data_IF_072560329943
#
_entry.id   IF_072560329943
#
_cell.length_a   1.000
_cell.length_b   1.000
_cell.length_c   1.000
_cell.angle_alpha   90.00
_cell.angle_beta   90.00
_cell.angle_gamma   90.00
#
_symmetry.space_group_name_H-M   'P 1'
#
loop_
_entity.id
_entity.type
_entity.pdbx_description
1 polymer ?
#
# COMPACT_ATOMS: atom_id res chain seq x y z
N UNK A 1 -16.42 -16.47 8.06
CA UNK A 1 -15.41 -16.89 8.61
C UNK A 1 -14.08 -16.14 8.43
N UNK A 2 -13.32 -15.53 9.65
CA UNK A 2 -12.28 -14.52 9.72
C UNK A 2 -11.13 -15.57 9.30
N UNK A 3 -10.67 -15.70 8.40
CA UNK A 3 -9.36 -16.56 8.00
C UNK A 3 -8.33 -15.71 9.07
N UNK A 4 -7.93 -15.81 10.10
CA UNK A 4 -6.47 -15.41 10.52
C UNK A 4 -5.11 -16.19 9.69
N UNK A 5 -3.89 -15.70 9.58
CA UNK A 5 -2.74 -16.10 8.73
C UNK A 5 -2.09 -16.14 10.29
N UNK A 6 -1.58 -17.01 10.80
CA UNK A 6 -0.82 -17.57 11.63
C UNK A 6 0.29 -18.22 11.07
N UNK A 7 1.91 -17.53 11.51
CA UNK A 7 2.77 -17.48 10.50
C UNK A 7 3.21 -18.97 11.22
N UNK A 8 3.82 -19.90 10.20
CA UNK A 8 4.01 -20.96 11.06
C UNK A 8 5.74 -20.86 10.61
N UNK A 9 5.91 -21.22 12.24
CA UNK A 9 7.98 -20.85 12.31
C UNK A 9 7.98 -19.52 11.99
N UNK A 10 7.51 -18.34 12.41
CA UNK A 10 7.73 -16.86 12.19
C UNK A 10 7.22 -16.82 10.38
N UNK A 11 7.29 -17.88 9.69
CA UNK A 11 7.13 -17.62 8.57
C UNK A 11 5.82 -17.51 7.75
N UNK A 12 5.35 -16.90 7.03
CA UNK A 12 4.47 -16.57 6.14
C UNK A 12 4.19 -17.40 5.07
N UNK A 13 3.28 -18.42 4.78
CA UNK A 13 2.88 -19.07 3.60
C UNK A 13 3.08 -17.94 2.20
N UNK A 14 3.45 -18.67 1.32
CA UNK A 14 3.16 -18.00 0.02
C UNK A 14 1.73 -17.96 -0.30
N UNK A 15 0.92 -19.00 -0.05
CA UNK A 15 -0.45 -18.93 0.00
C UNK A 15 -1.23 -17.58 0.16
N UNK A 16 -0.67 -17.91 1.67
CA UNK A 16 -1.34 -16.49 2.34
C UNK A 16 -0.77 -15.23 2.07
N UNK A 17 0.35 -15.07 2.19
CA UNK A 17 0.35 -13.80 1.26
C UNK A 17 -0.23 -13.23 0.13
N UNK A 18 -0.21 -14.42 -0.96
CA UNK A 18 -0.97 -14.03 -2.45
C UNK A 18 -2.80 -13.52 -1.51
N UNK A 19 -3.36 -14.31 -0.18
CA UNK A 19 -4.68 -14.53 0.22
C UNK A 19 -4.54 -12.73 0.89
N UNK A 20 -3.66 -12.21 1.76
CA UNK A 20 -3.73 -10.32 2.09
C UNK A 20 -3.40 -9.85 0.87
N UNK A 21 -2.53 -9.79 0.39
CA UNK A 21 -2.31 -9.14 -1.09
C UNK A 21 -3.58 -8.98 -1.63
N UNK A 22 -4.88 -9.98 -2.32
CA UNK A 22 -5.57 -10.07 -2.91
C UNK A 22 -6.82 -9.44 -2.31
N UNK A 23 -6.70 -9.59 -0.56
CA UNK A 23 -7.85 -8.74 0.06
C UNK A 23 -7.85 -7.19 0.07
N UNK A 24 -5.89 -7.19 -0.29
CA UNK A 24 -5.16 -5.45 -0.23
C UNK A 24 -5.63 -5.29 -1.51
N UNK A 25 -5.93 -5.76 -2.63
CA UNK A 25 -5.67 -5.69 -3.95
C UNK A 25 -7.46 -5.10 -4.42
N UNK A 26 -8.64 -5.72 -3.67
CA UNK A 26 -10.03 -6.37 -3.68
C UNK A 26 -10.55 -5.35 -3.27
N UNK A 27 -10.49 -4.93 -1.88
CA UNK A 27 -10.50 -3.77 -0.61
C UNK A 27 -10.09 -2.20 -1.16
N UNK A 28 -11.42 -1.68 -1.03
CA UNK A 28 -10.69 0.10 -0.97
C UNK A 28 -10.44 0.14 0.58
N UNK A 29 -9.54 -0.31 1.05
CA UNK A 29 -9.21 0.00 2.65
C UNK A 29 -7.43 0.07 2.88
N UNK A 30 -7.28 0.20 4.04
CA UNK A 30 -5.85 0.92 4.09
C UNK A 30 -5.64 -0.63 4.22
N UNK A 31 -3.84 -0.78 4.06
CA UNK A 31 -3.04 -1.89 4.39
C UNK A 31 -2.70 -2.30 5.34
N UNK A 32 -3.12 -1.65 6.45
CA UNK A 32 -2.89 -1.18 8.43
C UNK A 32 -4.40 -2.36 8.56
N UNK A 33 -5.67 -1.72 8.05
CA UNK A 33 -6.78 -2.58 8.81
C UNK A 33 -7.13 -3.80 8.18
N UNK A 34 -6.39 -4.31 6.76
CA UNK A 34 -6.49 -5.38 6.54
C UNK A 34 -5.46 -6.31 6.58
N UNK A 35 -3.83 -5.75 7.57
CA UNK A 35 -2.95 -6.40 7.86
C UNK A 35 -3.55 -6.93 9.53
N UNK A 36 -4.03 -5.75 10.34
CA UNK A 36 -4.91 -6.17 11.58
C UNK A 36 -6.09 -7.33 11.15
N UNK A 37 -6.97 -7.44 10.30
CA UNK A 37 -7.84 -8.07 10.13
C UNK A 37 -7.39 -9.66 10.09
N UNK A 38 -5.97 -9.60 9.23
CA UNK A 38 -6.00 -11.13 8.85
C UNK A 38 -4.95 -11.73 10.04
N UNK A 39 -3.80 -10.70 10.02
CA UNK A 39 -2.53 -11.20 11.61
C UNK A 39 -3.19 -11.05 12.38
N UNK A 40 -3.91 -10.11 13.28
CA UNK A 40 -4.23 -9.37 14.29
C UNK A 40 -3.20 -8.56 14.67
N UNK A 41 -2.08 -8.14 14.05
CA UNK A 41 -1.52 -7.10 14.45
C UNK A 41 -1.39 -5.88 13.72
N UNK A 42 -1.01 -4.73 14.71
CA UNK A 42 -1.16 -3.20 14.45
C UNK A 42 -0.31 -2.68 13.34
N UNK A 43 0.74 -3.34 13.55
CA UNK A 43 2.38 -3.00 12.84
C UNK A 43 2.54 -4.06 11.48
N UNK A 44 2.29 -3.40 10.81
CA UNK A 44 2.66 -3.72 9.09
C UNK A 44 4.49 -3.99 8.46
N UNK A 45 4.49 -2.79 9.01
CA UNK A 45 6.12 -2.77 8.61
C UNK A 45 6.34 -2.59 7.33
N UNK A 46 5.25 -2.62 6.40
CA UNK A 46 5.84 -2.66 4.95
C UNK A 46 6.07 -3.91 4.33
N UNK A 47 5.33 -4.75 5.04
CA UNK A 47 5.19 -6.49 4.68
C UNK A 47 4.56 -6.86 3.12
N UNK A 48 3.61 -6.66 3.35
CA UNK A 48 2.47 -6.14 1.84
C UNK A 48 3.03 -5.38 0.96
N UNK A 49 3.66 -4.71 0.96
CA UNK A 49 4.33 -3.61 -0.43
C UNK A 49 5.44 -4.65 -0.29
N UNK A 50 6.29 -5.56 0.53
CA UNK A 50 7.37 -6.78 0.25
C UNK A 50 7.05 -7.60 -0.89
N UNK A 51 5.92 -7.86 0.04
CA UNK A 51 5.43 -8.82 -0.77
C UNK A 51 4.69 -9.14 -2.23
N UNK A 52 3.99 -7.67 -2.68
CA UNK A 52 3.39 -7.50 -4.13
C UNK A 52 4.72 -7.58 -4.36
N UNK A 53 5.87 -6.75 -4.50
CA UNK A 53 7.42 -7.03 -5.44
C UNK A 53 8.04 -8.17 -5.47
N UNK A 54 7.85 -8.95 -4.06
CA UNK A 54 8.90 -10.00 -4.42
C UNK A 54 7.71 -11.10 -5.16
N UNK A 55 6.52 -11.34 -5.44
CA UNK A 55 5.07 -11.62 -5.64
C UNK A 55 5.08 -11.34 -7.47
N UNK A 56 5.57 -10.44 -7.48
CA UNK A 56 5.34 -9.64 -9.22
C UNK A 56 3.66 -9.18 -9.26
N UNK A 57 3.07 -8.69 -7.87
CA UNK A 57 1.73 -7.86 -8.01
C UNK A 57 2.49 -6.12 -8.55
N UNK A 58 1.82 -5.94 -9.40
CA UNK A 58 2.00 -4.24 -9.91
C UNK A 58 1.43 -3.60 -8.64
N UNK A 59 2.41 -3.05 -8.42
CA UNK A 59 2.04 -1.75 -7.11
C UNK A 59 2.07 -0.76 -7.60
N UNK A 60 0.75 0.12 -7.52
CA UNK A 60 0.03 1.15 -7.90
C UNK A 60 1.61 2.20 -7.66
N UNK A 61 1.50 2.63 -8.71
CA UNK A 61 3.12 3.88 -8.95
C UNK A 61 4.22 3.57 -9.05
N UNK A 62 4.50 2.48 -9.24
CA UNK A 62 6.20 1.83 -9.36
C UNK A 62 5.95 1.99 -10.53
N UNK A 63 6.19 3.32 -11.18
CA UNK A 63 7.14 3.63 -12.30
C UNK A 63 8.55 3.08 -12.05
N UNK A 64 9.25 1.82 -12.52
CA UNK A 64 10.61 1.60 -12.41
C UNK A 64 11.44 2.33 -13.62
N UNK A 65 11.94 3.65 -12.31
CA UNK A 65 12.67 4.41 -13.03
C UNK A 65 14.40 3.76 -12.90
N UNK A 66 14.15 3.19 -14.29
CA UNK A 66 15.51 2.40 -15.05
C UNK A 66 17.04 3.27 -14.22
N UNK A 67 17.27 3.05 -12.87
CA UNK A 67 18.05 4.12 -12.33
C UNK A 67 19.50 3.56 -12.97
N UNK A 68 19.82 4.11 -14.32
CA UNK A 68 20.78 4.19 -15.21
C UNK A 68 21.76 4.76 -14.33
N UNK A 69 23.04 3.69 -13.59
CA UNK A 69 24.10 4.38 -12.49
C UNK A 69 24.81 5.13 -13.01
N UNK A 70 24.54 6.87 -13.22
CA UNK A 70 24.83 8.21 -13.11
C UNK A 70 24.79 9.12 -12.46
N UNK A 71 25.15 9.20 -11.43
CA UNK A 71 24.96 10.71 -11.03
C UNK A 71 25.05 10.51 -9.30
N UNK A 72 25.87 10.92 -8.72
CA UNK A 72 25.62 11.37 -7.06
C UNK A 72 25.14 12.95 -6.92
N UNK A 73 23.76 13.07 -6.23
CA UNK A 73 23.34 14.49 -6.21
C UNK A 73 22.04 13.85 -5.22
N UNK A 74 22.26 14.82 -3.90
CA UNK A 74 21.28 14.84 -3.17
C UNK A 74 20.27 15.84 -3.26
N UNK A 75 18.67 15.29 -3.69
CA UNK A 75 17.72 16.01 -3.17
C UNK A 75 16.59 15.70 -2.89
N UNK A 76 16.53 16.57 -1.49
CA UNK A 76 15.92 16.54 -0.49
C UNK A 76 14.43 16.94 -1.25
N UNK A 77 13.21 15.87 -1.35
CA UNK A 77 12.23 16.64 -1.80
C UNK A 77 10.68 15.87 -1.29
N UNK A 78 9.87 16.34 -0.29
CA UNK A 78 9.25 15.32 0.55
C UNK A 78 7.83 15.44 -0.88
N UNK A 79 7.50 14.19 -1.72
CA UNK A 79 6.45 13.17 -2.01
C UNK A 79 5.21 13.26 -1.09
N UNK A 80 4.34 14.40 -1.40
CA UNK A 80 3.00 14.36 -0.76
C UNK A 80 2.28 14.15 -2.04
N UNK A 81 1.46 12.84 -1.89
CA UNK A 81 0.98 12.18 -3.03
C UNK A 81 -0.57 11.92 -2.00
N UNK A 82 -1.53 12.46 -1.84
CA UNK A 82 -2.36 12.97 -2.72
C UNK A 82 -3.20 12.13 -4.12
N UNK A 83 -4.38 11.59 -3.25
CA UNK A 83 -5.64 11.43 -4.31
C UNK A 83 -7.21 10.80 -3.45
N UNK A 84 -7.84 11.51 -3.01
CA UNK A 84 -8.84 11.39 -3.12
C UNK A 84 -9.85 13.07 -3.44
N UNK A 85 -9.97 12.68 -4.88
CA UNK A 85 -10.93 13.10 -5.64
C UNK A 85 -12.28 12.77 -4.64
N UNK A 86 -13.06 13.75 -3.72
CA UNK A 86 -14.30 13.01 -4.02
C UNK A 86 -14.67 14.88 -3.37
N UNK A 87 -15.92 15.15 -4.33
CA UNK A 87 -16.63 16.24 -3.98
C UNK A 87 -16.65 17.78 -2.51
N UNK A 88 -16.79 18.94 -3.22
CA UNK A 88 -17.79 19.08 -3.09
C UNK A 88 -17.57 20.83 -3.62
N UNK A 89 -18.72 20.92 -4.98
CA UNK A 89 -18.99 22.29 -5.15
C UNK A 89 -20.41 22.87 -3.90
N UNK A 90 -19.69 23.92 -3.99
CA UNK A 90 -20.88 24.75 -3.34
C UNK A 90 -19.95 25.94 -2.29
N UNK A 91 -20.17 27.47 -2.40
CA UNK A 91 -21.12 27.92 -2.62
C UNK A 91 -21.12 29.39 -3.04
N UNK A 92 -21.61 30.34 -3.64
CA UNK A 92 -21.97 31.51 -3.85
C UNK A 92 -21.38 32.61 -2.97
N UNK A 93 -21.10 33.65 -4.18
CA UNK A 93 -21.08 35.23 -4.38
C UNK A 93 -20.86 36.14 -3.43
N UNK A 94 -20.69 37.46 -4.13
CA UNK A 94 -20.51 38.66 -3.45
C UNK A 94 -19.11 39.25 -2.72
N UNK A 95 -18.31 39.63 -2.85
CA UNK A 95 -18.75 41.11 -2.58
C UNK A 95 -18.27 42.61 -3.98
N UNK A 96 -18.74 43.40 -4.21
CA UNK A 96 -18.63 44.92 -4.26
C UNK A 96 -17.28 45.34 -5.07
#
# INVERSE_FOLDING_TARGET
>A
MKHIVKPENGYYLESDKHLIIKAYLSSNRTKQSIWEEYTGHVEENGKILKWMRELGYEAPGQIRKLINQRSSLMVKESIQSRNNDFEKEAIRKTYC
#
